data_IF_229889107195
#
_entry.id   IF_229889107195
#
_cell.length_a   1.000
_cell.length_b   1.000
_cell.length_c   1.000
_cell.angle_alpha   90.00
_cell.angle_beta   90.00
_cell.angle_gamma   90.00
#
_symmetry.space_group_name_H-M   'P 1'
#
loop_
_entity.id
_entity.type
_entity.pdbx_description
1 polymer ?
#
# COMPACT_ATOMS: atom_id res chain seq x y z
N UNK A 1 3.15 -6.17 -8.21
CA UNK A 1 3.09 -7.82 -8.99
C UNK A 1 2.02 -7.48 -10.02
N UNK A 2 1.90 -7.66 -10.96
CA UNK A 2 0.57 -7.90 -11.64
C UNK A 2 1.09 -9.47 -11.51
N UNK A 3 -0.41 -9.87 -10.68
CA UNK A 3 -0.65 -11.35 -10.34
C UNK A 3 -1.79 -11.30 -11.00
N UNK A 4 -1.52 -12.59 -12.08
CA UNK A 4 -2.33 -13.08 -13.27
C UNK A 4 -2.60 -14.47 -12.21
N UNK A 5 -4.21 -14.17 -13.13
CA UNK A 5 -5.28 -15.48 -11.70
C UNK A 5 -4.77 -16.77 -12.13
N UNK A 6 -3.67 -17.21 -13.43
CA UNK A 6 -3.36 -18.22 -13.12
C UNK A 6 -2.27 -18.36 -12.64
N UNK A 7 -1.54 -17.71 -12.42
CA UNK A 7 0.20 -17.85 -11.61
C UNK A 7 -0.17 -17.56 -9.68
N UNK A 8 -1.13 -17.86 -9.25
CA UNK A 8 -1.63 -16.95 -8.06
C UNK A 8 -0.63 -18.09 -6.78
N UNK A 9 -0.59 -19.08 -6.83
CA UNK A 9 -0.87 -20.13 -6.02
C UNK A 9 1.20 -20.07 -6.40
N UNK A 10 1.81 -20.79 -7.30
CA UNK A 10 2.94 -20.73 -7.49
C UNK A 10 3.86 -19.51 -7.22
N UNK A 11 3.31 -18.02 -7.85
CA UNK A 11 4.12 -16.88 -7.74
C UNK A 11 4.62 -16.88 -5.81
N UNK A 12 3.44 -17.38 -5.10
CA UNK A 12 3.39 -17.31 -3.46
C UNK A 12 4.89 -18.21 -3.27
N UNK A 13 4.60 -19.31 -3.69
CA UNK A 13 5.87 -20.42 -3.36
C UNK A 13 6.86 -19.86 -3.80
N UNK A 14 6.83 -19.26 -4.81
CA UNK A 14 8.16 -18.94 -5.23
C UNK A 14 9.00 -17.98 -4.63
N UNK A 15 8.32 -16.81 -3.86
CA UNK A 15 8.85 -16.00 -2.90
C UNK A 15 8.88 -16.52 -2.03
N UNK A 16 8.27 -17.39 -1.32
CA UNK A 16 8.88 -17.94 0.20
C UNK A 16 10.27 -18.97 -0.36
N UNK A 17 10.50 -19.60 -1.33
CA UNK A 17 12.13 -19.67 -1.85
C UNK A 17 12.80 -19.07 -2.03
N UNK A 18 12.61 -17.42 -2.59
CA UNK A 18 13.61 -16.01 -2.35
C UNK A 18 13.64 -15.95 -1.37
N UNK A 19 13.34 -16.07 0.11
CA UNK A 19 13.31 -15.68 1.09
C UNK A 19 14.14 -16.78 1.64
N UNK A 20 14.32 -17.98 1.39
CA UNK A 20 15.14 -18.37 1.88
C UNK A 20 16.14 -18.89 1.27
N UNK A 21 16.34 -18.47 -0.15
CA UNK A 21 17.60 -18.43 -0.95
C UNK A 21 18.42 -17.39 -0.71
N UNK A 22 17.81 -16.39 -0.64
CA UNK A 22 18.65 -14.79 0.03
C UNK A 22 18.61 -14.24 1.54
N UNK A 23 17.85 -15.16 2.68
CA UNK A 23 17.58 -15.07 3.67
C UNK A 23 17.18 -13.39 4.19
N UNK A 24 16.10 -13.59 3.43
CA UNK A 24 14.95 -12.10 3.81
C UNK A 24 14.42 -12.42 4.74
N UNK A 25 13.57 -11.52 5.24
CA UNK A 25 13.37 -11.06 6.64
C UNK A 25 11.38 -10.84 6.74
N UNK A 26 11.31 -10.57 5.41
CA UNK A 26 9.82 -10.12 5.00
C UNK A 26 9.43 -10.24 3.53
N UNK A 27 7.98 -10.70 3.72
CA UNK A 27 8.20 -10.21 2.07
C UNK A 27 7.01 -8.99 2.37
N UNK A 28 7.19 -8.45 1.58
CA UNK A 28 5.78 -7.26 1.11
C UNK A 28 5.27 -7.04 -0.38
N UNK A 29 3.82 -6.93 -0.63
CA UNK A 29 2.98 -7.82 -1.30
C UNK A 29 2.43 -6.59 -1.49
N UNK A 30 1.55 -5.57 -2.63
CA UNK A 30 0.89 -4.96 -3.45
C UNK A 30 -0.23 -5.66 -4.47
N UNK A 31 -1.22 -5.88 -3.57
CA UNK A 31 -2.15 -6.95 -4.60
C UNK A 31 -3.95 -6.45 -4.98
N UNK A 32 -4.55 -6.71 -5.42
CA UNK A 32 -5.66 -6.47 -5.57
C UNK A 32 -6.80 -7.33 -4.24
N UNK A 33 -7.46 -6.52 -4.06
CA UNK A 33 -7.68 -6.97 -2.65
C UNK A 33 -8.61 -8.35 -2.79
N UNK A 34 -8.71 -8.02 -4.01
CA UNK A 34 -10.18 -9.99 -4.16
C UNK A 34 -9.37 -10.83 -4.21
N UNK A 35 -7.86 -10.83 -3.91
CA UNK A 35 -6.62 -11.70 -3.39
C UNK A 35 -6.68 -12.31 -1.67
N UNK A 36 -7.30 -11.18 -0.89
CA UNK A 36 -6.79 -10.78 0.42
C UNK A 36 -6.48 -12.44 0.86
N UNK A 37 -8.03 -13.01 0.87
CA UNK A 37 -8.01 -14.54 1.42
C UNK A 37 -6.79 -15.44 0.86
N UNK A 38 -6.83 -15.53 -0.26
CA UNK A 38 -5.28 -16.33 -0.60
C UNK A 38 -4.13 -16.34 0.22
N UNK A 39 -3.78 -14.72 0.56
CA UNK A 39 -2.56 -14.39 0.78
C UNK A 39 -2.88 -14.31 2.62
N UNK A 40 -4.33 -14.06 3.47
CA UNK A 40 -3.80 -14.70 4.25
C UNK A 40 -3.66 -16.12 4.55
N UNK A 41 -4.43 -16.99 4.12
CA UNK A 41 -4.06 -18.80 4.13
C UNK A 41 -2.48 -18.97 4.07
N UNK A 42 -1.81 -18.02 3.38
CA UNK A 42 -0.62 -18.49 3.11
C UNK A 42 0.68 -17.30 4.13
N UNK A 43 -0.48 -16.98 5.21
CA UNK A 43 0.30 -16.54 6.46
C UNK A 43 1.03 -15.28 6.13
N UNK A 44 -0.02 -14.60 5.44
CA UNK A 44 0.33 -12.79 5.65
C UNK A 44 -0.78 -12.02 6.34
N UNK A 45 -0.17 -10.95 6.64
CA UNK A 45 -1.06 -9.63 7.54
C UNK A 45 -1.47 -8.82 6.50
N UNK A 46 -2.19 -8.19 6.41
CA UNK A 46 -2.89 -6.50 5.83
C UNK A 46 -2.34 -5.95 6.84
N UNK A 47 -1.52 -5.26 6.07
CA UNK A 47 -0.68 -3.70 6.59
C UNK A 47 -1.25 -2.22 6.43
N UNK A 48 -2.05 -2.44 5.22
CA UNK A 48 -3.15 -1.10 4.30
C UNK A 48 -3.73 -1.52 3.55
N UNK A 49 -5.15 -0.87 3.29
CA UNK A 49 -5.75 -0.84 2.37
C UNK A 49 -6.24 0.66 1.87
N UNK A 50 -5.52 0.49 0.10
CA UNK A 50 -6.03 1.76 -0.29
C UNK A 50 -6.47 1.64 -1.64
N UNK A 51 -7.73 2.52 -1.29
CA UNK A 51 -9.07 2.72 -2.15
C UNK A 51 -8.89 2.98 -3.96
N UNK A 52 -9.22 2.16 -4.45
CA UNK A 52 -9.57 2.48 -5.84
C UNK A 52 -8.33 2.65 -6.47
N UNK A 53 -7.30 1.97 -5.97
CA UNK A 53 -5.85 1.86 -7.09
C UNK A 53 -5.48 1.13 -7.70
N UNK A 54 -6.64 0.19 -8.06
CA UNK A 54 -6.40 -0.27 -9.91
C UNK A 54 -7.63 -0.09 -10.40
N UNK A 55 -7.02 1.10 -11.21
CA UNK A 55 -8.13 0.94 -12.46
C UNK A 55 -9.27 1.66 -12.11
N UNK A 56 -9.19 2.66 -11.18
CA UNK A 56 -10.26 3.48 -10.26
C UNK A 56 -11.67 2.10 -9.71
N UNK A 57 -11.37 0.66 -9.86
CA UNK A 57 -12.38 0.08 -9.86
C UNK A 57 -12.15 -0.88 -8.70
N UNK A 58 -11.10 -1.16 -8.07
CA UNK A 58 -10.78 -2.55 -7.57
C UNK A 58 -9.37 -1.90 -6.24
N UNK A 59 -9.53 -2.15 -4.96
CA UNK A 59 -8.94 -1.38 -4.01
C UNK A 59 -7.66 -2.22 -4.02
N UNK A 60 -6.36 -1.66 -3.68
CA UNK A 60 -5.39 -2.46 -3.69
C UNK A 60 -5.16 -2.94 -1.69
N UNK A 61 -4.84 -4.47 -1.42
CA UNK A 61 -4.58 -4.92 -0.38
C UNK A 61 -2.82 -4.39 0.10
N UNK A 62 -1.57 -3.53 1.21
CA UNK A 62 -0.81 -4.16 1.44
C UNK A 62 -0.89 -5.18 2.50
N UNK A 63 -0.22 -6.22 1.86
CA UNK A 63 0.28 -7.38 3.05
C UNK A 63 1.87 -7.94 2.98
N UNK A 64 2.02 -8.46 4.46
CA UNK A 64 2.94 -8.57 4.75
C UNK A 64 3.47 -9.87 5.46
N UNK A 65 4.23 -11.05 5.06
CA UNK A 65 4.76 -11.87 5.77
C UNK A 65 5.91 -11.61 5.82
N UNK A 66 5.72 -12.05 7.30
CA UNK A 66 7.07 -11.88 8.34
C UNK A 66 7.86 -13.07 8.60
N UNK A 67 9.04 -12.97 8.55
CA UNK A 67 9.79 -14.12 8.63
C UNK A 67 11.08 -13.70 10.07
N UNK A 68 11.24 -13.04 10.60
CA UNK A 68 11.91 -12.40 11.94
C UNK A 68 10.82 -11.65 12.43
N UNK A 69 10.55 -11.98 13.98
CA UNK A 69 9.99 -11.59 14.78
C UNK A 69 10.23 -9.64 14.85
N UNK A 70 11.48 -9.47 14.64
CA UNK A 70 12.32 -7.96 14.98
C UNK A 70 11.53 -7.04 13.71
N UNK A 71 11.26 -7.76 12.71
CA UNK A 71 10.16 -7.10 11.13
C UNK A 71 8.81 -6.75 11.29
N UNK A 72 8.16 -7.82 12.37
CA UNK A 72 6.95 -8.24 12.58
C UNK A 72 6.72 -7.38 13.38
N UNK A 73 7.25 -6.72 14.24
CA UNK A 73 7.26 -6.04 15.48
C UNK A 73 8.09 -4.81 15.59
N UNK A 74 7.22 -3.10 15.50
CA UNK A 74 8.13 -1.87 16.11
C UNK A 74 9.00 -1.89 17.27
N UNK A 75 9.92 -1.55 17.63
CA UNK A 75 11.02 -0.76 18.38
C UNK A 75 9.83 0.16 19.53
N UNK A 76 10.45 -0.13 20.53
CA UNK A 76 9.74 0.81 21.42
C UNK A 76 9.61 2.65 21.22
N UNK A 77 10.63 2.63 20.77
CA UNK A 77 11.12 4.12 20.72
C UNK A 77 10.73 4.46 18.63
N UNK A 78 10.41 3.57 18.13
CA UNK A 78 10.19 4.18 17.00
C UNK A 78 8.30 4.23 16.80
N UNK A 79 7.57 3.22 17.92
CA UNK A 79 6.12 3.48 18.58
C UNK A 79 6.19 4.77 18.74
N UNK A 80 6.77 5.52 19.81
CA UNK A 80 6.15 7.14 20.38
C UNK A 80 6.53 8.37 19.44
N UNK A 81 7.72 8.32 18.16
CA UNK A 81 7.76 8.79 17.01
C UNK A 81 6.55 8.77 16.10
N UNK A 82 6.30 7.49 15.68
CA UNK A 82 4.88 7.17 14.65
C UNK A 82 3.36 8.01 15.18
N UNK A 83 3.59 7.48 16.92
CA UNK A 83 2.44 8.29 17.67
C UNK A 83 2.42 9.64 17.52
N UNK A 84 3.86 10.44 17.77
CA UNK A 84 3.84 11.88 17.39
C UNK A 84 3.45 12.21 16.16
N UNK A 85 4.07 11.43 15.02
CA UNK A 85 4.14 11.90 13.93
C UNK A 85 2.51 11.99 13.54
N UNK A 86 1.70 10.59 13.92
CA UNK A 86 0.07 10.67 13.39
C UNK A 86 -0.53 12.00 13.98
N UNK A 87 -0.13 12.15 15.42
CA UNK A 87 -0.71 13.26 16.27
C UNK A 87 -0.28 14.91 15.39
N UNK A 88 0.61 14.62 15.03
CA UNK A 88 1.03 16.10 14.41
C UNK A 88 0.24 16.04 12.89
N UNK A 89 -0.07 15.01 11.94
CA UNK A 89 -0.62 15.06 10.73
C UNK A 89 -2.17 15.25 10.89
N UNK A 90 -2.93 14.45 12.02
CA UNK A 90 -4.11 14.98 12.60
C UNK A 90 -4.52 16.32 12.55
N UNK A 91 -3.62 16.98 13.59
CA UNK A 91 -3.86 18.35 13.73
C UNK A 91 -3.46 19.09 12.74
N UNK A 92 -2.78 18.86 11.99
CA UNK A 92 -2.58 19.76 10.71
C UNK A 92 -3.91 20.05 9.83
N UNK A 93 -4.70 18.44 9.74
CA UNK A 93 -6.14 18.97 8.95
C UNK A 93 -6.77 19.60 9.09
N UNK A 94 -7.24 19.93 10.33
CA UNK A 94 -8.21 20.76 11.23
C UNK A 94 -7.64 22.23 11.15
N UNK A 95 -6.44 22.47 10.38
CA UNK A 95 -5.82 24.02 10.15
C UNK A 95 -5.61 24.56 8.74
N UNK A 96 -6.13 23.56 7.89
CA UNK A 96 -6.29 23.79 6.08
C UNK A 96 -7.66 24.69 6.02
N UNK A 97 -7.37 25.85 6.68
CA UNK A 97 -8.41 26.97 4.94
C UNK A 97 -7.80 26.32 4.59
N UNK A 98 -8.86 26.19 3.53
CA UNK A 98 -9.44 25.64 2.04
C UNK A 98 -8.62 27.09 1.38
N UNK A 99 -7.37 26.80 1.32
CA UNK A 99 -7.05 27.99 0.55
C UNK A 99 -8.00 27.77 -0.72
N UNK A 100 -8.56 28.65 -1.22
CA UNK A 100 -9.59 28.76 -2.78
C UNK A 100 -8.34 29.06 -3.66
N UNK A 101 -8.88 28.64 -4.90
CA UNK A 101 -7.56 29.15 -6.22
C UNK A 101 -7.19 30.50 -5.87
N UNK A 102 -5.89 30.28 -6.15
CA UNK A 102 -5.37 32.05 -6.04
C UNK A 102 -6.27 32.72 -7.15
N UNK A 103 -5.71 33.74 -7.45
CA UNK A 103 -6.42 35.08 -8.10
C UNK A 103 -5.98 35.06 -9.53
N UNK A 104 -6.67 34.88 -10.55
CA UNK A 104 -6.09 34.57 -11.78
C UNK A 104 -6.36 32.92 -12.21
N UNK A 105 -6.25 32.60 -11.11
CA UNK A 105 -6.29 30.50 -11.40
C UNK A 105 -8.02 30.12 -10.91
N UNK A 106 -8.08 28.84 -11.92
CA UNK A 106 -8.99 28.10 -12.19
C UNK A 106 -8.27 26.60 -11.74
N UNK A 107 -9.18 26.33 -10.90
CA UNK A 107 -9.27 24.38 -11.06
C UNK A 107 -10.56 23.97 -11.50
N UNK A 108 -10.36 23.15 -12.66
CA UNK A 108 -11.09 22.56 -13.28
C UNK A 108 -10.64 20.38 -13.07
N UNK A 109 -11.62 19.93 -13.20
CA UNK A 109 -11.52 18.47 -13.08
C UNK A 109 -11.22 18.01 -14.68
N UNK A 110 -9.83 17.00 -14.73
CA UNK A 110 -9.10 16.61 -15.41
C UNK A 110 -10.30 15.61 -15.68
N UNK A 111 -10.46 15.72 -17.04
CA UNK A 111 -10.78 14.56 -18.53
C UNK A 111 -9.63 13.37 -19.04
N UNK A 112 -10.03 12.89 -19.72
CA UNK A 112 -8.80 11.66 -20.53
C UNK A 112 -8.30 12.15 -21.67
N UNK A 113 -9.09 13.22 -21.66
CA UNK A 113 -8.79 14.20 -23.08
C UNK A 113 -7.44 15.17 -22.90
N UNK A 114 -7.62 15.25 -21.49
CA UNK A 114 -6.25 16.17 -20.98
C UNK A 114 -4.59 15.51 -20.60
N UNK A 115 -5.00 14.28 -20.33
CA UNK A 115 -4.26 13.00 -21.10
C UNK A 115 -3.71 13.02 -22.13
N UNK A 116 -2.85 14.10 -22.39
CA UNK A 116 -2.02 13.81 -24.00
C UNK A 116 -0.82 12.77 -23.83
N UNK A 117 -1.14 11.77 -24.34
CA UNK A 117 -0.19 10.85 -24.83
C UNK A 117 1.35 10.44 -23.80
N UNK A 118 1.55 9.84 -22.70
CA UNK A 118 2.15 8.95 -22.19
C UNK A 118 2.06 7.22 -22.84
N UNK A 119 2.53 7.66 -24.40
CA UNK A 119 2.06 6.33 -25.09
C UNK A 119 3.19 5.77 -25.29
#
# INVERSE_FOLDING_TARGET
MKLHPNDKETIIDQMDDLVKKYSYTKIFAKIPSDFDDLFFNHGYKKEAKITWLYNDKTNASFMGKFFSNARANYKNSDKKIITEILTLAKNKRSNSEILGTPDGFTVQELYKSDAIELS
#
